data_IF_571705126997
#
_entry.id   IF_571705126997
#
_cell.length_a   1.000
_cell.length_b   1.000
_cell.length_c   1.000
_cell.angle_alpha   90.00
_cell.angle_beta   90.00
_cell.angle_gamma   90.00
#
_symmetry.space_group_name_H-M   'P 1'
#
loop_
_entity.id
_entity.type
_entity.pdbx_description
1 polymer ?
#
# COMPACT_ATOMS: atom_id res chain seq x y z
N UNK A 1 11.36 4.44 9.32
CA UNK A 1 10.97 5.26 7.84
C UNK A 1 9.74 4.19 7.25
N UNK A 2 10.01 2.70 7.26
CA UNK A 2 8.57 1.86 7.24
C UNK A 2 7.22 2.68 7.55
N UNK A 3 7.19 3.05 8.78
CA UNK A 3 6.33 3.36 9.57
C UNK A 3 5.29 4.11 8.92
N UNK A 4 5.99 5.52 8.08
CA UNK A 4 5.53 6.51 7.93
C UNK A 4 5.19 6.13 6.80
N UNK A 5 5.85 5.37 5.80
CA UNK A 5 5.29 5.16 4.53
C UNK A 5 3.88 4.46 4.40
N UNK A 6 3.90 3.38 5.75
CA UNK A 6 2.85 2.68 5.79
C UNK A 6 1.97 4.24 6.03
N UNK A 7 1.80 4.71 6.70
CA UNK A 7 0.84 5.37 7.46
C UNK A 7 0.34 6.66 6.67
N UNK A 8 0.95 6.90 5.82
CA UNK A 8 0.62 7.53 4.40
C UNK A 8 -0.52 7.13 3.65
N UNK A 9 0.20 5.65 3.52
CA UNK A 9 -0.45 4.77 2.32
C UNK A 9 -1.87 4.30 3.16
N UNK A 10 -2.02 4.43 4.65
CA UNK A 10 -3.22 4.19 4.76
C UNK A 10 -4.56 5.40 4.99
N UNK A 11 -3.51 6.51 4.26
CA UNK A 11 -4.70 8.00 3.69
C UNK A 11 -5.26 7.73 2.46
N UNK A 12 -4.54 6.85 1.59
CA UNK A 12 -5.36 6.06 0.64
C UNK A 12 -6.94 5.58 0.69
N UNK A 13 -7.92 6.22 -0.16
CA UNK A 13 -9.34 6.15 0.34
C UNK A 13 -9.23 4.33 -0.16
N UNK A 14 -10.10 3.73 0.49
CA UNK A 14 -10.24 2.60 0.61
C UNK A 14 -9.33 1.48 0.78
N UNK A 15 -7.89 1.99 1.72
CA UNK A 15 -7.03 1.25 2.13
C UNK A 15 -7.38 0.77 3.53
N UNK A 16 -7.52 -0.27 3.66
CA UNK A 16 -7.45 -0.80 5.20
C UNK A 16 -6.65 -1.02 5.72
N UNK A 17 -5.27 -1.44 5.22
CA UNK A 17 -4.00 -2.06 5.96
C UNK A 17 -3.00 -1.50 4.91
N UNK A 18 -2.10 -2.15 5.36
CA UNK A 18 -0.94 -1.68 4.72
C UNK A 18 -0.15 -2.11 5.31
N UNK A 19 1.43 -2.90 4.32
CA UNK A 19 2.69 -3.23 4.98
C UNK A 19 3.70 -3.00 4.03
N UNK A 20 5.19 -2.49 4.56
CA UNK A 20 5.94 -2.28 3.81
C UNK A 20 7.57 -3.29 4.02
N UNK A 21 7.95 -3.61 3.34
CA UNK A 21 9.20 -4.43 3.90
C UNK A 21 10.32 -3.91 2.83
N UNK A 22 11.29 -3.74 3.96
CA UNK A 22 12.57 -3.06 3.30
C UNK A 22 13.47 -3.95 3.61
N UNK A 23 14.32 -4.09 2.26
CA UNK A 23 16.07 -4.66 2.67
C UNK A 23 17.07 -4.23 3.55
N UNK A 24 18.06 -4.57 3.93
CA UNK A 24 19.15 -4.01 4.55
C UNK A 24 19.37 -2.66 4.35
N UNK A 25 19.02 -2.92 3.05
CA UNK A 25 20.04 -1.21 2.23
C UNK A 25 19.16 0.09 2.70
N UNK A 26 17.77 -0.60 2.88
CA UNK A 26 16.40 0.31 3.67
C UNK A 26 16.08 0.94 1.73
N UNK A 27 15.92 -0.74 0.93
CA UNK A 27 15.21 -0.49 -0.56
C UNK A 27 14.04 -0.95 -0.47
N UNK A 28 12.81 -0.70 -0.78
CA UNK A 28 11.70 -1.40 -0.76
C UNK A 28 11.80 -2.78 -1.82
N UNK A 29 11.52 -3.55 -0.85
CA UNK A 29 11.28 -4.63 -1.19
C UNK A 29 9.92 -4.93 -1.21
N UNK A 30 8.94 -5.06 -0.99
CA UNK A 30 7.52 -5.69 -1.44
C UNK A 30 6.98 -4.75 -0.35
N UNK A 31 5.76 -4.17 -1.15
CA UNK A 31 4.34 -3.18 -0.38
C UNK A 31 3.06 -4.58 -0.38
N UNK A 32 2.69 -4.35 0.96
CA UNK A 32 1.26 -4.78 0.73
C UNK A 32 0.11 -4.29 1.04
N UNK A 33 -0.98 -3.85 0.58
CA UNK A 33 -1.98 -2.96 0.37
C UNK A 33 -3.63 -4.09 0.76
N UNK A 34 -4.33 -3.82 1.89
CA UNK A 34 -5.51 -4.64 1.56
C UNK A 34 -6.30 -3.43 1.79
N UNK A 35 -7.38 -3.44 0.44
CA UNK A 35 -8.23 -2.73 0.84
C UNK A 35 -10.43 -3.27 0.75
N UNK A 36 -10.97 -1.88 1.22
CA UNK A 36 -12.33 -2.58 0.22
C UNK A 36 -12.50 -2.61 -0.71
N UNK A 37 -14.07 -2.57 -1.15
CA UNK A 37 -13.93 -2.94 -2.78
C UNK A 37 -14.73 -1.46 -3.76
N UNK A 38 -14.70 -0.30 -2.26
CA UNK A 38 -14.70 0.79 -3.06
C UNK A 38 -14.00 1.30 -4.34
N UNK A 39 -12.69 1.49 -4.46
CA UNK A 39 -11.96 1.41 -5.62
C UNK A 39 -11.01 0.29 -6.38
N UNK A 40 -11.16 0.40 -7.25
CA UNK A 40 -10.48 -0.77 -8.11
C UNK A 40 -8.80 -0.83 -8.11
N UNK A 41 -8.41 -2.42 -7.69
CA UNK A 41 -6.67 -2.68 -7.33
C UNK A 41 -5.72 -1.64 -8.36
N UNK A 42 -6.55 -0.81 -9.49
CA UNK A 42 -5.57 -0.22 -10.47
C UNK A 42 -5.62 1.31 -9.95
N UNK A 43 -6.76 1.69 -9.34
CA UNK A 43 -6.98 3.17 -8.94
C UNK A 43 -5.87 2.81 -7.94
N UNK A 44 -6.31 2.04 -6.72
CA UNK A 44 -5.42 2.09 -5.11
C UNK A 44 -3.13 1.83 -6.12
N UNK A 45 -3.39 1.13 -6.76
CA UNK A 45 -1.58 0.80 -7.19
C UNK A 45 -1.33 2.48 -7.72
N UNK A 46 -2.19 3.25 -8.18
CA UNK A 46 -1.73 4.36 -8.76
C UNK A 46 -1.54 5.38 -7.87
N UNK A 47 -2.44 5.52 -6.63
CA UNK A 47 -2.43 6.11 -5.70
C UNK A 47 -0.96 5.90 -4.83
N UNK A 48 -0.69 4.40 -4.88
CA UNK A 48 0.50 3.88 -4.03
C UNK A 48 1.65 4.63 -4.89
N UNK A 49 2.04 4.40 -5.82
CA UNK A 49 2.47 4.81 -6.66
C UNK A 49 2.88 6.48 -6.68
N UNK A 50 2.13 7.27 -6.75
CA UNK A 50 1.79 8.73 -6.75
C UNK A 50 2.66 9.29 -5.40
N UNK A 51 2.11 8.55 -4.37
CA UNK A 51 2.51 8.73 -2.85
C UNK A 51 3.96 8.43 -2.19
N UNK A 52 4.21 7.33 -3.51
CA UNK A 52 5.85 6.96 -2.69
C UNK A 52 6.62 7.89 -3.72
N UNK A 53 6.41 8.50 -4.75
CA UNK A 53 7.04 9.08 -5.66
C UNK A 53 7.15 10.81 -5.13
N UNK A 54 5.99 11.54 -5.09
CA UNK A 54 5.89 12.94 -4.21
C UNK A 54 6.24 13.19 -2.68
N UNK A 55 6.40 11.73 -2.26
CA UNK A 55 6.05 12.11 -0.79
C UNK A 55 7.51 11.46 -0.24
N UNK A 56 7.88 10.16 -0.38
CA UNK A 56 9.33 9.44 -0.13
C UNK A 56 10.02 9.79 -1.40
N UNK A 57 10.36 9.99 -3.06
CA UNK A 57 10.71 10.11 -3.75
C UNK A 57 11.37 8.91 -4.02
N UNK A 58 10.44 7.70 -3.82
CA UNK A 58 10.38 6.09 -4.55
C UNK A 58 10.14 5.71 -5.45
N UNK A 59 10.55 5.43 -6.40
CA UNK A 59 9.92 4.65 -7.56
C UNK A 59 10.11 3.25 -7.40
N UNK A 60 8.43 2.08 -7.51
CA UNK A 60 9.03 1.15 -6.79
C UNK A 60 8.51 0.54 -8.18
N UNK A 61 8.69 -0.67 -8.33
CA UNK A 61 8.04 -1.67 -9.44
C UNK A 61 6.80 -1.86 -9.14
N UNK A 62 5.58 -2.47 -10.13
CA UNK A 62 4.44 -2.51 -9.90
C UNK A 62 4.47 -3.63 -9.07
N UNK A 63 5.68 -4.38 -9.61
CA UNK A 63 5.09 -6.07 -9.33
C UNK A 63 5.88 -5.98 -7.98
N UNK A 64 6.40 -5.20 -7.40
CA UNK A 64 6.65 -5.42 -5.51
C UNK A 64 5.19 -5.12 -4.86
N UNK A 65 4.09 -4.35 -5.88
CA UNK A 65 2.87 -3.99 -4.81
C UNK A 65 1.65 -5.55 -5.04
N UNK A 66 1.41 -5.48 -4.01
CA UNK A 66 0.20 -6.73 -4.01
C UNK A 66 -0.80 -5.82 -2.96
N UNK A 67 -1.91 -6.54 -3.91
CA UNK A 67 -3.40 -5.31 -3.16
C UNK A 67 -4.22 -6.54 -3.10
N UNK A 68 -4.32 -6.57 -1.74
CA UNK A 68 -5.83 -7.96 -1.75
C UNK A 68 -7.00 -7.11 -1.50
N UNK A 69 -8.23 -7.38 -2.02
CA UNK A 69 -9.79 -6.77 -1.82
C UNK A 69 -10.33 -7.32 -1.01
N UNK A 70 -11.05 -7.03 0.25
CA UNK A 70 -12.21 -7.88 1.11
C UNK A 70 -13.19 -7.04 0.97
N UNK A 71 -14.19 -7.88 1.41
CA UNK A 71 -15.39 -7.23 1.65
C UNK A 71 -15.23 -6.33 3.14
N UNK A 72 -15.73 -5.43 3.61
CA UNK A 72 -15.50 -4.71 4.59
C UNK A 72 -15.55 -5.97 6.03
N UNK A 73 -16.75 -6.45 6.00
CA UNK A 73 -17.47 -6.75 6.75
C UNK A 73 -16.60 -8.27 7.01
N UNK A 74 -15.79 -8.83 6.10
CA UNK A 74 -14.94 -9.89 6.38
C UNK A 74 -13.44 -9.82 6.95
N UNK A 75 -13.45 -8.18 7.35
CA UNK A 75 -12.42 -8.31 8.09
C UNK A 75 -11.91 -8.10 9.25
N UNK A 76 -13.13 -8.08 10.29
CA UNK A 76 -13.37 -8.46 11.34
C UNK A 76 -13.74 -9.52 12.26
N UNK A 77 -13.50 -10.53 11.03
CA UNK A 77 -13.13 -12.15 12.37
C UNK A 77 -11.81 -11.87 12.70
N UNK A 78 -11.90 -12.21 13.51
CA UNK A 78 -11.10 -12.75 14.31
C UNK A 78 -10.83 -12.85 14.71
#
# INVERSE_FOLDING_TARGET
MTKSIEQFLMKIQSVIGSKVIMDSNGVIEEIHIVSDLRRSPKQILRDVEAILISEFDQSVDYKKISIAQVKGDSVKTE
#
